data_IF_625000050783
#
_entry.id   IF_625000050783
#
_cell.length_a   1.000
_cell.length_b   1.000
_cell.length_c   1.000
_cell.angle_alpha   90.00
_cell.angle_beta   90.00
_cell.angle_gamma   90.00
#
_symmetry.space_group_name_H-M   'P 1'
#
loop_
_entity.id
_entity.type
_entity.pdbx_description
1 polymer ?
#
# COMPACT_ATOMS: atom_id res chain seq x y z
N UNK A 1 24.31 -10.92 -10.69
CA UNK A 1 23.86 -9.53 -9.72
C UNK A 1 23.32 -8.27 -10.68
N UNK A 2 22.27 -8.27 -10.76
CA UNK A 2 21.34 -6.93 -11.32
C UNK A 2 20.24 -7.44 -11.59
N UNK A 3 19.32 -7.23 -11.08
CA UNK A 3 18.43 -6.37 -11.51
C UNK A 3 17.31 -5.78 -10.17
N UNK A 4 18.02 -4.88 -9.95
CA UNK A 4 17.48 -4.26 -9.08
C UNK A 4 16.40 -2.92 -9.08
N UNK A 5 15.78 -3.37 -9.95
CA UNK A 5 14.63 -2.48 -10.89
C UNK A 5 13.38 -2.45 -9.98
N UNK A 6 13.15 -1.88 -8.98
CA UNK A 6 12.38 -1.14 -8.57
C UNK A 6 11.76 -0.21 -8.34
N UNK A 7 13.19 0.78 -8.97
CA UNK A 7 13.14 2.23 -9.16
C UNK A 7 12.25 2.93 -9.33
N UNK A 8 11.17 3.78 -8.49
CA UNK A 8 10.60 4.88 -8.94
C UNK A 8 9.42 4.56 -9.24
N UNK A 9 8.53 5.51 -9.09
CA UNK A 9 7.16 5.97 -9.52
C UNK A 9 6.10 4.86 -10.76
N UNK A 10 6.46 3.08 -9.88
CA UNK A 10 5.34 2.74 -9.87
C UNK A 10 3.83 3.34 -8.77
N UNK A 11 3.40 4.11 -9.56
CA UNK A 11 1.60 4.20 -8.48
C UNK A 11 1.30 2.94 -8.01
N UNK A 12 1.24 2.85 -7.04
CA UNK A 12 1.03 1.62 -6.02
C UNK A 12 -0.10 1.65 -6.10
N UNK A 13 -0.71 0.83 -6.97
CA UNK A 13 -2.03 0.70 -6.90
C UNK A 13 -2.35 -1.02 -6.46
N UNK A 14 -2.95 -0.71 -5.41
CA UNK A 14 -2.76 -1.93 -4.37
C UNK A 14 -4.58 -2.47 -5.56
N UNK A 15 -4.02 -3.70 -6.14
CA UNK A 15 -5.28 -4.38 -7.22
C UNK A 15 -5.85 -5.63 -6.28
N UNK A 16 -4.39 -6.72 -5.51
CA UNK A 16 -4.60 -7.52 -4.55
C UNK A 16 -4.23 -7.42 -3.28
N UNK A 17 -4.88 -8.71 -2.60
CA UNK A 17 -4.60 -8.64 -1.36
C UNK A 17 -2.88 -9.09 -0.99
N UNK A 18 -2.31 -9.68 -1.90
CA UNK A 18 -0.63 -9.34 -1.98
C UNK A 18 0.11 -8.04 -1.63
N UNK A 19 -0.74 -7.53 -2.57
CA UNK A 19 -0.09 -5.91 -3.28
C UNK A 19 -0.93 -4.76 -1.60
N UNK A 20 -1.57 -5.38 -0.84
CA UNK A 20 -2.09 -4.49 0.46
C UNK A 20 -0.68 -5.41 1.74
N UNK A 21 -0.87 -6.38 1.36
CA UNK A 21 0.23 -6.78 2.62
C UNK A 21 2.03 -6.28 2.12
N UNK A 22 2.06 -6.43 1.04
CA UNK A 22 3.76 -5.25 0.74
C UNK A 22 3.55 -4.04 0.91
N UNK A 23 2.42 -3.46 0.49
CA UNK A 23 1.81 -1.87 0.88
C UNK A 23 2.57 -1.97 2.26
N UNK A 24 1.51 -2.54 3.50
CA UNK A 24 1.24 -2.65 4.90
C UNK A 24 2.95 -2.61 5.52
N UNK A 25 3.63 -3.52 5.05
CA UNK A 25 4.88 -4.07 5.26
C UNK A 25 6.21 -2.86 4.67
N UNK A 26 5.79 -2.36 4.07
CA UNK A 26 6.43 -1.13 3.24
C UNK A 26 5.98 0.01 4.56
N UNK A 27 5.04 0.42 4.57
CA UNK A 27 4.85 1.32 5.43
C UNK A 27 4.95 1.57 6.97
N UNK A 28 5.06 0.21 7.55
CA UNK A 28 5.88 -0.23 8.54
C UNK A 28 7.40 -0.15 8.67
N UNK A 29 7.87 -0.44 7.42
CA UNK A 29 9.53 -0.46 7.45
C UNK A 29 10.01 1.21 7.67
N UNK A 30 8.85 2.20 6.80
CA UNK A 30 9.53 2.86 6.96
C UNK A 30 9.19 3.97 7.95
N UNK A 31 8.61 3.25 8.68
CA UNK A 31 7.99 4.12 10.59
C UNK A 31 9.24 3.80 11.27
N UNK A 32 9.49 2.54 11.35
CA UNK A 32 10.85 1.92 11.70
C UNK A 32 12.34 2.34 11.15
N UNK A 33 12.34 3.13 9.96
CA UNK A 33 14.06 3.79 9.81
C UNK A 33 14.00 4.77 9.94
N UNK A 34 13.78 6.16 11.02
CA UNK A 34 13.02 7.33 11.04
C UNK A 34 13.19 7.73 9.56
N UNK A 35 12.27 8.19 9.44
CA UNK A 35 11.54 8.77 7.68
C UNK A 35 12.14 10.15 7.83
N UNK A 36 12.86 10.21 6.71
CA UNK A 36 13.39 11.90 6.00
C UNK A 36 11.47 12.27 5.14
N UNK A 37 11.87 13.71 4.66
CA UNK A 37 10.60 14.08 4.22
C UNK A 37 10.22 13.32 3.04
N UNK A 38 11.49 12.67 2.23
CA UNK A 38 11.02 12.10 1.10
C UNK A 38 10.43 10.51 1.80
N UNK A 39 11.18 9.79 2.32
CA UNK A 39 10.67 8.52 3.02
C UNK A 39 8.86 8.91 3.84
N UNK A 40 8.79 10.03 4.26
CA UNK A 40 7.02 10.65 5.10
C UNK A 40 6.53 10.57 3.66
N UNK A 41 6.41 11.46 2.46
CA UNK A 41 6.15 11.20 1.45
C UNK A 41 5.73 10.21 0.54
N UNK A 42 6.41 8.83 0.45
CA UNK A 42 6.62 7.72 -0.03
C UNK A 42 5.49 7.04 1.07
N UNK A 43 5.62 7.01 2.09
CA UNK A 43 4.44 6.48 3.39
C UNK A 43 3.23 6.94 2.95
N UNK A 44 2.87 8.38 2.68
CA UNK A 44 1.46 8.99 2.44
C UNK A 44 0.74 8.32 1.47
N UNK A 45 1.89 8.19 0.48
CA UNK A 45 1.05 7.93 -1.22
C UNK A 45 1.09 6.51 -1.03
N UNK A 46 1.33 5.72 0.20
CA UNK A 46 1.25 4.16 0.46
C UNK A 46 0.04 3.98 1.36
N UNK A 47 -0.25 4.89 2.30
CA UNK A 47 -1.03 4.62 2.88
C UNK A 47 -2.31 5.03 2.19
N UNK A 48 -2.63 6.00 1.29
CA UNK A 48 -3.99 6.78 0.20
C UNK A 48 -4.30 5.43 -0.67
N UNK A 49 -3.07 4.93 -1.20
CA UNK A 49 -3.19 3.39 -2.00
C UNK A 49 -3.99 3.05 -1.15
N UNK A 50 -3.96 2.37 0.38
CA UNK A 50 -3.93 1.26 0.98
C UNK A 50 -5.62 1.71 1.19
N UNK A 51 -5.99 3.00 1.72
CA UNK A 51 -7.17 3.45 1.91
C UNK A 51 -8.21 3.01 0.54
N UNK A 52 -7.88 3.36 -0.27
CA UNK A 52 -8.95 3.22 -1.51
C UNK A 52 -8.75 1.97 -2.12
N UNK A 53 -8.01 1.18 -1.84
CA UNK A 53 -7.97 -0.10 -1.83
C UNK A 53 -9.00 -0.56 -1.06
N UNK A 54 -8.91 -0.22 0.37
CA UNK A 54 -9.82 -1.10 1.39
C UNK A 54 -11.90 -0.44 1.21
N UNK A 55 -11.62 0.68 0.79
CA UNK A 55 -13.03 1.74 0.33
C UNK A 55 -13.43 0.39 -0.68
N UNK A 56 -12.53 0.18 -1.58
CA UNK A 56 -13.09 -0.86 -2.80
C UNK A 56 -13.46 -2.29 -2.53
N UNK A 57 -12.94 -2.64 -1.65
CA UNK A 57 -13.24 -3.77 -0.66
C UNK A 57 -14.09 -4.00 0.27
N UNK A 58 -14.21 -3.01 0.77
CA UNK A 58 -15.26 -2.67 2.06
C UNK A 58 -16.51 -2.55 1.05
N UNK A 59 -16.82 -2.00 0.17
CA UNK A 59 -18.15 -2.17 -0.78
C UNK A 59 -18.05 -3.22 -1.19
N UNK A 60 -17.00 -3.80 -1.88
CA UNK A 60 -17.18 -5.54 -2.52
C UNK A 60 -17.05 -6.81 -1.34
N UNK A 61 -17.25 -6.06 -0.23
CA UNK A 61 -17.18 -7.28 1.07
C UNK A 61 -18.84 -7.05 1.73
N UNK A 62 -19.16 -6.04 1.68
CA UNK A 62 -20.26 -5.40 2.18
C UNK A 62 -21.78 -6.21 1.89
N UNK A 63 -21.70 -7.23 1.16
CA UNK A 63 -22.94 -7.43 0.40
C UNK A 63 -22.97 -9.22 0.80
N UNK A 64 -22.05 -9.90 1.49
CA UNK A 64 -22.71 -11.21 2.33
C UNK A 64 -23.40 -11.35 3.26
N UNK A 65 -23.81 -10.24 3.76
CA UNK A 65 -24.70 -10.12 5.48
C UNK A 65 -26.43 -10.12 4.35
N UNK A 66 -26.69 -11.41 3.83
CA UNK A 66 -27.84 -11.73 3.37
C UNK A 66 -29.18 -11.94 4.85
N UNK A 67 -29.88 -11.33 5.12
CA UNK A 67 -30.93 -11.60 5.89
C UNK A 67 -31.78 -12.79 5.85
#
# INVERSE_FOLDING_TARGET
MADVAHSGEARFRIETIEDYELATQRIATLDVASPGEEEQRERDALVEAVRQWDRKHDDVTGWKDRP
#
